data_IF_262998964345
#
_entry.id   IF_262998964345
#
_cell.length_a   1.000
_cell.length_b   1.000
_cell.length_c   1.000
_cell.angle_alpha   90.00
_cell.angle_beta   90.00
_cell.angle_gamma   90.00
#
_symmetry.space_group_name_H-M   'P 1'
#
loop_
_entity.id
_entity.type
_entity.pdbx_description
1 polymer ?
#
# COMPACT_ATOMS: atom_id res chain seq x y z
N UNK A 1 10.12 -5.11 -32.89
CA UNK A 1 10.93 -3.68 -33.89
C UNK A 1 11.29 -3.20 -32.42
N UNK A 2 12.65 -3.12 -31.83
CA UNK A 2 13.05 -2.16 -30.86
C UNK A 2 13.06 -1.02 -30.77
N UNK A 3 12.21 -0.36 -29.91
CA UNK A 3 12.11 0.68 -29.35
C UNK A 3 13.26 1.17 -28.01
N UNK A 4 14.79 0.60 -28.58
CA UNK A 4 15.48 1.00 -27.78
C UNK A 4 15.18 2.54 -27.30
N UNK A 5 14.48 3.13 -26.74
CA UNK A 5 14.48 4.48 -26.49
C UNK A 5 16.12 4.59 -24.91
N UNK A 6 17.16 5.18 -25.51
CA UNK A 6 17.75 5.31 -24.75
C UNK A 6 17.51 5.59 -23.02
N UNK A 7 18.15 5.17 -22.19
CA UNK A 7 17.89 4.92 -21.39
C UNK A 7 18.83 6.46 -20.38
N UNK A 8 17.99 7.69 -20.10
CA UNK A 8 19.14 8.60 -19.79
C UNK A 8 20.12 8.17 -18.89
N UNK A 9 21.33 8.73 -19.36
CA UNK A 9 22.53 8.62 -18.35
C UNK A 9 22.72 8.83 -17.22
N UNK A 10 22.36 8.33 -15.92
CA UNK A 10 22.05 9.08 -14.55
C UNK A 10 22.84 9.55 -14.46
N UNK A 11 24.05 10.10 -14.90
CA UNK A 11 25.37 11.60 -14.77
C UNK A 11 24.24 12.65 -15.70
N UNK A 12 23.71 12.22 -16.86
CA UNK A 12 23.02 13.52 -17.06
C UNK A 12 21.90 13.57 -17.06
N UNK A 13 20.74 13.48 -16.28
CA UNK A 13 19.88 13.92 -15.34
C UNK A 13 20.46 14.13 -14.12
N UNK A 14 21.56 13.70 -13.76
CA UNK A 14 22.25 14.24 -12.19
C UNK A 14 22.91 15.80 -12.08
N UNK A 15 23.31 16.11 -13.57
CA UNK A 15 23.93 17.49 -14.11
C UNK A 15 22.54 18.08 -14.55
N UNK A 16 22.12 17.52 -15.19
CA UNK A 16 20.80 19.09 -15.19
C UNK A 16 20.24 19.21 -14.31
N UNK A 17 19.54 17.92 -13.29
CA UNK A 17 18.85 18.56 -11.94
C UNK A 17 19.85 19.70 -11.37
N UNK A 18 21.16 19.50 -11.20
CA UNK A 18 21.90 20.30 -10.42
C UNK A 18 22.14 21.49 -11.18
N UNK A 19 21.83 21.64 -12.36
CA UNK A 19 21.52 22.60 -13.45
C UNK A 19 20.45 23.36 -13.65
N UNK A 20 19.87 22.47 -12.67
CA UNK A 20 18.00 23.36 -12.69
C UNK A 20 17.65 23.63 -14.16
N UNK A 21 17.87 22.64 -15.24
CA UNK A 21 17.02 22.53 -16.57
C UNK A 21 16.36 21.53 -16.19
N UNK A 22 16.58 20.54 -15.12
CA UNK A 22 14.81 19.62 -14.64
C UNK A 22 14.83 20.34 -13.72
N UNK A 23 13.49 20.62 -13.24
CA UNK A 23 12.64 20.87 -12.23
C UNK A 23 12.30 19.36 -10.95
N UNK A 24 12.09 18.15 -11.84
CA UNK A 24 12.01 17.21 -10.82
C UNK A 24 12.33 16.18 -11.53
N UNK A 25 12.64 15.02 -10.20
CA UNK A 25 13.74 13.67 -10.49
C UNK A 25 12.88 12.75 -9.76
N UNK A 26 11.97 11.69 -10.95
CA UNK A 26 11.84 10.88 -9.86
C UNK A 26 12.76 9.95 -9.67
N UNK A 27 13.14 9.25 -8.23
CA UNK A 27 14.49 8.11 -8.20
C UNK A 27 13.94 7.35 -7.02
N UNK A 28 14.64 6.34 -7.98
CA UNK A 28 14.91 5.43 -6.51
C UNK A 28 15.58 5.79 -5.61
N UNK A 29 15.81 4.64 -3.81
CA UNK A 29 16.84 5.57 -3.00
C UNK A 29 18.74 5.12 -3.92
N UNK A 30 18.46 4.51 -4.37
CA UNK A 30 20.08 4.33 -4.87
C UNK A 30 20.74 5.41 -5.65
N UNK A 31 19.80 6.28 -6.66
CA UNK A 31 19.48 7.49 -7.07
C UNK A 31 19.82 8.92 -5.96
N UNK A 32 19.06 8.97 -5.23
CA UNK A 32 19.29 10.03 -4.34
C UNK A 32 20.83 10.04 -3.19
N UNK A 33 21.55 8.90 -2.83
CA UNK A 33 22.41 9.09 -2.18
C UNK A 33 23.59 10.20 -2.62
N UNK A 34 23.63 10.72 -4.19
CA UNK A 34 24.61 11.14 -4.05
C UNK A 34 24.28 13.05 -4.81
N UNK A 35 22.86 13.11 -4.26
CA UNK A 35 22.48 14.79 -4.55
C UNK A 35 22.45 15.54 -3.66
N UNK A 36 23.42 16.47 -4.07
CA UNK A 36 23.82 17.70 -3.01
C UNK A 36 23.92 19.19 -3.87
N UNK A 37 22.47 19.10 -3.78
CA UNK A 37 21.42 20.71 -4.58
C UNK A 37 21.05 21.08 -3.02
N UNK A 38 21.27 22.66 -2.47
CA UNK A 38 21.28 22.72 -2.13
C UNK A 38 19.69 23.85 -1.51
N UNK A 39 19.20 23.86 -3.02
CA UNK A 39 18.14 24.82 -3.18
C UNK A 39 16.67 23.60 -3.62
N UNK A 40 16.57 22.57 -2.94
CA UNK A 40 16.04 21.52 -3.40
C UNK A 40 14.35 21.49 -2.44
N UNK A 41 13.62 22.31 -2.69
CA UNK A 41 12.39 23.13 -2.43
C UNK A 41 11.16 21.81 -1.58
N UNK A 42 11.22 20.72 -2.26
CA UNK A 42 10.63 19.65 -1.70
C UNK A 42 10.79 18.31 -2.00
N UNK A 43 10.53 16.99 -1.29
CA UNK A 43 11.14 15.74 -0.92
C UNK A 43 9.53 14.96 -1.01
N UNK A 44 9.46 13.99 -2.17
CA UNK A 44 8.36 13.06 -1.89
C UNK A 44 8.39 12.04 -1.91
N UNK A 45 8.00 11.12 -0.80
CA UNK A 45 8.03 9.83 -0.99
C UNK A 45 6.31 9.53 -1.37
N UNK A 46 6.81 8.36 -2.33
CA UNK A 46 5.32 7.69 -2.97
C UNK A 46 4.94 6.18 -2.66
N UNK A 47 6.30 5.76 -1.93
CA UNK A 47 6.07 4.82 -1.01
C UNK A 47 6.84 4.81 0.46
N UNK A 48 6.23 4.24 1.04
CA UNK A 48 7.38 3.94 2.40
C UNK A 48 8.09 3.49 2.21
N UNK A 49 9.35 4.90 2.69
CA UNK A 49 10.86 4.28 3.16
C UNK A 49 10.76 2.72 3.63
N UNK A 50 12.02 2.33 4.13
CA UNK A 50 12.17 1.50 4.65
C UNK A 50 12.17 1.39 6.38
N UNK A 51 12.92 2.70 6.30
CA UNK A 51 13.02 2.68 8.03
C UNK A 51 13.06 4.55 8.40
N UNK A 52 12.59 4.76 9.46
CA UNK A 52 13.07 6.08 10.02
C UNK A 52 14.06 7.00 9.66
N UNK A 53 15.52 6.20 9.37
CA UNK A 53 16.62 6.43 9.58
C UNK A 53 16.74 6.81 7.57
N UNK A 54 16.51 6.17 7.07
CA UNK A 54 16.06 6.77 5.56
C UNK A 54 15.46 7.63 5.41
N UNK A 55 13.86 7.86 5.91
CA UNK A 55 13.05 8.56 5.77
C UNK A 55 14.13 10.02 6.05
N UNK A 56 14.43 10.02 7.67
CA UNK A 56 15.34 11.07 7.61
C UNK A 56 16.91 11.83 6.92
N UNK A 57 16.99 10.85 6.05
CA UNK A 57 18.30 11.09 5.46
C UNK A 57 17.38 11.71 4.21
N UNK A 58 16.77 11.36 3.50
CA UNK A 58 16.07 11.48 2.50
C UNK A 58 15.58 12.81 2.52
N UNK A 59 14.73 13.39 3.34
CA UNK A 59 14.27 14.27 3.78
C UNK A 59 14.60 15.06 4.19
N UNK A 60 16.21 15.27 4.46
CA UNK A 60 17.23 15.76 4.83
C UNK A 60 17.72 16.64 3.72
N UNK A 61 17.55 16.16 2.21
CA UNK A 61 17.87 16.81 1.10
C UNK A 61 17.50 17.36 0.89
N UNK A 62 15.87 18.33 1.55
CA UNK A 62 15.15 19.88 1.38
C UNK A 62 15.86 20.58 2.32
N UNK A 63 16.06 21.85 0.97
CA UNK A 63 16.45 23.44 2.30
C UNK A 63 17.37 23.23 2.86
N UNK A 64 18.57 22.63 2.38
CA UNK A 64 20.13 22.79 2.87
C UNK A 64 20.37 24.26 2.60
N UNK A 65 20.00 24.63 1.39
CA UNK A 65 20.09 26.56 2.06
C UNK A 65 19.20 27.64 2.97
N UNK A 66 18.61 26.54 4.19
CA UNK A 66 17.76 27.01 4.87
C UNK A 66 16.64 27.60 4.69
N UNK A 67 16.44 28.18 3.18
CA UNK A 67 15.18 28.32 3.16
C UNK A 67 13.72 27.77 3.01
N UNK A 68 12.50 28.36 3.06
CA UNK A 68 11.45 27.22 3.74
C UNK A 68 11.43 25.95 2.33
N UNK A 69 11.26 24.67 2.89
CA UNK A 69 11.82 23.15 2.54
C UNK A 69 10.05 22.79 2.59
N UNK A 70 9.58 21.22 1.81
CA UNK A 70 8.61 20.37 2.12
C UNK A 70 9.03 18.87 1.86
N UNK A 71 8.96 18.23 3.40
CA UNK A 71 8.81 16.78 2.95
C UNK A 71 7.31 16.53 3.18
N UNK A 72 6.56 15.35 1.85
CA UNK A 72 5.60 14.53 2.26
C UNK A 72 5.66 13.03 1.61
N UNK A 73 4.86 13.01 2.73
CA UNK A 73 4.27 11.41 2.38
C UNK A 73 3.49 10.36 2.33
N UNK A 74 3.30 9.95 0.81
CA UNK A 74 1.64 9.01 1.09
C UNK A 74 2.77 7.79 1.80
N UNK A 75 1.46 7.01 2.24
CA UNK A 75 1.64 5.37 2.97
C UNK A 75 0.39 4.71 3.15
N UNK A 76 0.07 3.75 2.88
CA UNK A 76 -1.05 2.87 2.81
C UNK A 76 -0.51 1.35 3.27
N UNK A 77 -1.85 0.67 3.91
CA UNK A 77 -1.75 -0.64 4.65
C UNK A 77 -0.63 -1.32 3.87
N UNK A 78 -0.69 -1.08 2.19
CA UNK A 78 -0.03 -1.71 1.74
C UNK A 78 1.30 -2.06 1.78
N UNK A 79 2.03 -0.75 1.71
CA UNK A 79 3.10 -0.41 2.17
C UNK A 79 3.79 -1.06 2.94
N UNK A 80 2.67 -0.99 4.51
CA UNK A 80 3.48 -1.46 5.35
C UNK A 80 3.64 -3.32 5.38
N UNK A 81 2.40 -4.34 4.55
CA UNK A 81 2.53 -5.14 4.65
C UNK A 81 3.99 -5.40 3.59
N UNK A 82 3.90 -4.61 2.19
CA UNK A 82 5.50 -5.35 1.59
C UNK A 82 6.47 -5.17 2.17
N UNK A 83 7.14 -3.69 3.09
CA UNK A 83 7.77 -3.61 3.62
C UNK A 83 8.07 -4.76 4.76
N UNK A 84 7.28 -5.29 5.77
CA UNK A 84 7.33 -6.42 6.91
C UNK A 84 7.43 -7.09 5.60
N UNK A 85 7.32 -8.27 4.81
CA UNK A 85 7.56 -9.18 3.90
C UNK A 85 8.79 -9.06 3.58
N UNK A 86 9.36 -7.83 2.65
CA UNK A 86 10.83 -7.81 2.63
C UNK A 86 12.00 -7.75 3.67
N UNK A 87 11.71 -7.55 4.74
CA UNK A 87 12.51 -7.87 5.73
C UNK A 87 11.86 -9.25 6.40
N UNK A 88 11.05 -10.02 6.32
CA UNK A 88 11.20 -11.16 6.92
C UNK A 88 11.68 -12.18 6.19
N UNK A 89 11.46 -11.98 4.61
CA UNK A 89 11.82 -12.97 3.72
C UNK A 89 13.25 -12.82 3.71
N UNK A 90 13.88 -11.84 4.12
CA UNK A 90 15.31 -11.57 3.56
C UNK A 90 16.28 -13.19 4.46
N UNK A 91 16.51 -13.69 3.20
CA UNK A 91 17.36 -15.39 3.94
C UNK A 91 18.71 -14.48 4.19
N UNK A 92 19.55 -13.58 3.87
CA UNK A 92 20.85 -13.39 4.26
C UNK A 92 20.95 -12.59 5.91
N UNK A 93 19.52 -12.15 6.44
CA UNK A 93 19.52 -11.78 7.58
C UNK A 93 19.62 -12.62 8.92
N UNK A 94 20.26 -12.37 9.68
CA UNK A 94 19.77 -13.49 11.01
C UNK A 94 18.74 -12.53 11.85
N UNK A 95 17.91 -13.33 12.38
CA UNK A 95 17.08 -13.32 12.97
C UNK A 95 17.03 -11.79 14.27
N UNK A 96 18.35 -11.50 14.66
CA UNK A 96 18.16 -10.45 15.34
C UNK A 96 18.49 -8.99 14.51
N UNK A 97 18.85 -9.33 13.08
CA UNK A 97 18.77 -8.06 12.26
C UNK A 97 17.22 -7.64 11.87
N UNK A 98 16.46 -9.30 11.48
CA UNK A 98 15.49 -8.61 11.22
C UNK A 98 14.62 -8.01 12.44
N UNK A 99 14.77 -8.48 13.82
CA UNK A 99 14.08 -7.55 14.64
C UNK A 99 14.43 -6.18 14.70
N UNK A 100 15.83 -6.12 14.25
CA UNK A 100 15.69 -4.66 14.76
C UNK A 100 15.18 -3.69 13.81
N UNK A 101 15.20 -4.36 12.27
CA UNK A 101 14.78 -3.61 10.96
C UNK A 101 13.23 -3.53 11.12
N UNK A 102 11.83 -4.44 11.61
CA UNK A 102 11.12 -4.34 12.34
C UNK A 102 10.89 -2.79 13.38
N UNK A 103 11.51 -3.26 14.38
CA UNK A 103 11.72 -2.13 15.28
C UNK A 103 11.42 -0.64 14.40
N UNK A 104 12.76 -0.47 13.55
CA UNK A 104 12.78 0.51 12.77
C UNK A 104 11.52 1.18 11.95
N UNK A 105 11.03 -0.04 11.38
CA UNK A 105 9.98 -0.02 10.76
C UNK A 105 8.55 0.77 11.60
N UNK A 106 8.71 -0.07 13.02
CA UNK A 106 7.70 0.26 13.41
C UNK A 106 7.65 2.23 14.06
N UNK A 107 8.77 2.00 14.12
CA UNK A 107 9.17 3.73 14.14
C UNK A 107 8.72 4.68 13.21
N UNK A 108 8.97 4.07 12.22
CA UNK A 108 8.40 4.73 10.93
C UNK A 108 7.00 4.93 10.85
N UNK A 109 6.23 3.89 11.41
CA UNK A 109 4.80 3.62 11.34
C UNK A 109 4.05 4.61 12.39
N UNK A 110 4.96 4.88 13.55
CA UNK A 110 4.50 5.51 14.74
C UNK A 110 4.62 7.23 14.40
N UNK A 111 6.00 7.41 13.50
CA UNK A 111 5.93 8.91 12.86
C UNK A 111 5.08 9.15 12.26
N UNK A 112 4.74 8.18 11.51
CA UNK A 112 3.16 8.49 10.55
C UNK A 112 1.62 8.78 10.71
N UNK A 113 1.50 7.82 11.91
CA UNK A 113 0.23 7.73 12.69
C UNK A 113 0.45 8.19 13.99
N UNK A 114 1.50 9.07 14.74
CA UNK A 114 1.23 9.89 15.53
C UNK A 114 0.66 10.99 15.44
N UNK A 115 -0.08 11.66 16.43
CA UNK A 115 -1.13 13.04 16.53
C UNK A 115 -0.25 13.83 17.04
N UNK A 116 1.27 13.50 17.84
CA UNK A 116 1.95 14.53 18.25
C UNK A 116 2.80 15.39 17.41
N UNK A 117 3.34 16.25 17.69
CA UNK A 117 4.75 17.53 16.43
C UNK A 117 5.14 16.01 16.04
N UNK A 118 5.17 16.04 14.37
CA UNK A 118 6.14 15.45 13.90
C UNK A 118 7.70 15.37 14.31
N UNK A 119 7.87 17.02 14.20
CA UNK A 119 9.32 17.27 14.77
C UNK A 119 9.54 16.83 16.07
N UNK A 120 8.67 16.60 17.13
CA UNK A 120 9.14 15.87 18.56
C UNK A 120 9.68 14.41 18.30
N UNK A 121 8.17 13.53 17.57
CA UNK A 121 8.18 12.12 17.16
C UNK A 121 9.65 11.97 16.53
N UNK A 122 9.80 12.36 15.81
CA UNK A 122 11.25 12.27 14.76
C UNK A 122 12.75 12.37 15.88
N UNK A 123 12.47 13.71 16.41
CA UNK A 123 14.29 13.70 17.58
C UNK A 123 13.88 12.75 18.63
N UNK A 124 13.10 12.62 18.93
CA UNK A 124 12.69 11.64 20.09
C UNK A 124 13.02 9.79 19.97
N UNK A 125 13.03 9.63 18.80
CA UNK A 125 13.82 8.32 17.91
C UNK A 125 15.08 8.77 18.34
N UNK A 126 15.97 9.39 17.85
CA UNK A 126 17.15 10.02 18.01
C UNK A 126 17.56 10.83 19.35
N UNK A 127 17.02 10.14 20.06
CA UNK A 127 17.20 10.91 21.78
C UNK A 127 17.68 11.65 21.96
N UNK A 128 16.65 12.88 21.08
CA UNK A 128 16.61 14.40 21.01
C UNK A 128 15.15 14.77 21.39
N UNK A 129 15.47 15.67 22.90
CA UNK A 129 14.03 16.35 23.14
C UNK A 129 13.79 17.65 22.49
N UNK A 130 12.29 17.79 22.29
CA UNK A 130 12.08 18.95 21.36
C UNK A 130 10.80 19.18 21.69
N UNK A 131 10.06 20.81 21.79
CA UNK A 131 9.36 21.05 21.79
C UNK A 131 8.47 21.62 20.16
N UNK A 132 6.94 21.41 20.35
CA UNK A 132 6.36 21.10 19.43
C UNK A 132 6.20 22.30 18.02
N UNK A 133 6.90 21.99 17.27
CA UNK A 133 7.78 23.35 15.98
C UNK A 133 6.75 24.19 14.91
N UNK A 134 5.04 24.24 15.42
CA UNK A 134 4.39 25.17 14.47
C UNK A 134 4.29 24.98 13.30
N UNK A 135 5.05 24.32 12.46
CA UNK A 135 5.30 23.70 11.26
C UNK A 135 5.14 22.14 10.36
N UNK A 136 4.65 21.71 11.13
CA UNK A 136 4.37 20.10 10.63
C UNK A 136 2.83 20.15 10.41
N UNK A 137 2.31 19.24 9.77
CA UNK A 137 1.23 18.74 9.39
C UNK A 137 0.08 18.80 10.54
N UNK A 138 0.55 17.88 11.79
CA UNK A 138 -0.28 18.15 12.83
C UNK A 138 -0.10 19.35 13.86
N UNK A 139 0.86 20.20 13.68
CA UNK A 139 1.06 21.31 14.30
C UNK A 139 -0.11 22.44 13.44
N UNK A 140 -0.11 22.46 12.13
CA UNK A 140 -0.69 23.63 11.40
C UNK A 140 -1.67 22.97 11.22
N UNK A 141 -2.61 21.84 11.79
CA UNK A 141 -3.98 21.18 11.21
C UNK A 141 -3.96 19.39 12.46
N UNK A 142 -4.33 20.16 13.63
CA UNK A 142 -3.78 19.38 14.81
C UNK A 142 -5.07 18.04 14.44
N UNK A 143 -4.80 16.82 14.33
CA UNK A 143 -5.47 15.50 13.80
C UNK A 143 -7.11 15.46 14.99
N UNK A 144 -7.93 15.49 14.58
CA UNK A 144 -9.14 14.94 15.82
C UNK A 144 -8.82 13.29 15.58
N UNK A 145 -9.04 13.45 17.09
CA UNK A 145 -9.07 11.68 17.71
C UNK A 145 -10.01 11.43 18.15
N UNK A 146 -10.38 10.30 18.25
CA UNK A 146 -11.40 9.52 19.09
C UNK A 146 -11.48 8.31 19.81
N UNK A 147 -12.26 8.04 20.75
CA UNK A 147 -12.17 6.53 21.95
C UNK A 147 -12.63 5.75 20.68
N UNK A 148 -11.57 4.69 19.99
CA UNK A 148 -11.65 4.02 19.21
C UNK A 148 -11.44 2.62 20.01
N UNK A 149 -11.61 2.76 21.81
CA UNK A 149 -11.40 1.16 22.04
C UNK A 149 -12.09 0.56 21.78
N UNK A 150 -14.25 0.61 21.22
CA UNK A 150 -14.87 -0.33 21.37
C UNK A 150 -14.45 -0.98 19.73
N UNK A 151 -14.29 -0.27 18.79
CA UNK A 151 -13.62 -0.78 17.75
C UNK A 151 -11.90 -1.70 17.20
N UNK A 152 -11.17 -1.03 18.21
CA UNK A 152 -10.20 -1.90 18.50
C UNK A 152 -10.47 -3.45 19.22
N UNK A 153 -11.38 -3.45 20.29
CA UNK A 153 -11.85 -4.81 20.96
C UNK A 153 -12.49 -5.73 19.90
N UNK A 154 -13.51 -5.10 19.27
CA UNK A 154 -14.34 -5.63 17.86
C UNK A 154 -13.09 -6.35 16.87
N UNK A 155 -11.98 -5.55 16.38
CA UNK A 155 -10.84 -5.88 15.31
C UNK A 155 -10.62 -7.07 16.07
N UNK A 156 -9.64 -6.73 17.22
CA UNK A 156 -9.00 -7.89 18.22
C UNK A 156 -9.66 -8.64 18.47
N UNK A 157 -10.96 -8.97 19.13
CA UNK A 157 -11.93 -10.43 18.90
C UNK A 157 -12.00 -11.11 17.99
N UNK A 158 -12.25 -10.24 16.62
CA UNK A 158 -12.83 -10.91 15.15
C UNK A 158 -11.12 -11.92 15.00
N UNK A 159 -9.83 -11.09 15.41
CA UNK A 159 -8.57 -12.01 14.97
C UNK A 159 -8.43 -13.37 16.07
N UNK A 160 -9.08 -12.81 16.90
CA UNK A 160 -8.71 -13.76 18.28
C UNK A 160 -10.02 -15.20 17.74
N UNK A 161 -11.24 -14.90 17.47
CA UNK A 161 -12.20 -15.60 17.05
C UNK A 161 -11.93 -16.65 15.85
N UNK A 162 -11.52 -15.96 15.09
CA UNK A 162 -11.00 -16.34 13.88
C UNK A 162 -10.24 -17.55 13.92
N UNK A 163 -8.97 -16.98 14.41
CA UNK A 163 -7.50 -18.03 14.59
C UNK A 163 -8.21 -19.48 15.65
N UNK A 164 -9.30 -19.44 16.68
CA UNK A 164 -9.48 -20.01 17.24
C UNK A 164 -10.82 -21.51 16.75
N UNK A 165 -11.33 -20.83 15.88
CA UNK A 165 -12.58 -21.45 15.29
C UNK A 165 -11.79 -22.40 14.23
N UNK A 166 -11.13 -21.82 13.38
CA UNK A 166 -10.76 -22.55 12.00
C UNK A 166 -9.11 -23.14 12.36
N UNK A 167 -8.20 -22.77 13.74
CA UNK A 167 -6.72 -22.93 13.74
C UNK A 167 -6.28 -22.42 13.41
N UNK A 168 -6.31 -21.71 11.82
CA UNK A 168 -5.62 -21.28 11.15
C UNK A 168 -5.91 -19.32 11.33
N UNK A 169 -5.03 -18.59 10.67
CA UNK A 169 -5.13 -17.54 10.60
C UNK A 169 -5.95 -16.43 9.38
N UNK A 170 -5.71 -15.02 8.85
CA UNK A 170 -6.51 -14.68 7.95
C UNK A 170 -6.09 -13.08 8.18
N UNK A 171 -5.87 -13.05 6.50
CA UNK A 171 -5.33 -12.14 5.97
C UNK A 171 -6.60 -10.61 6.88
N UNK A 172 -6.48 -8.86 6.52
CA UNK A 172 -7.15 -8.05 6.67
C UNK A 172 -8.32 -8.07 6.18
N UNK A 173 -8.18 -8.23 4.40
CA UNK A 173 -9.35 -8.47 4.06
C UNK A 173 -10.57 -9.34 4.22
N UNK A 174 -10.30 -10.54 4.60
CA UNK A 174 -11.41 -11.50 5.29
C UNK A 174 -11.72 -10.67 6.98
N UNK A 175 -10.79 -10.87 7.75
CA UNK A 175 -11.61 -10.21 8.91
C UNK A 175 -12.27 -8.87 8.74
N UNK A 176 -11.81 -8.22 8.00
CA UNK A 176 -13.20 -7.04 7.66
C UNK A 176 -14.37 -7.54 7.06
N UNK A 177 -14.38 -8.22 6.15
CA UNK A 177 -15.66 -8.89 5.77
C UNK A 177 -16.68 -9.54 7.17
N UNK A 178 -16.17 -10.39 7.93
CA UNK A 178 -16.77 -10.73 9.11
C UNK A 178 -17.21 -10.02 9.81
N UNK A 179 -16.16 -8.49 10.51
CA UNK A 179 -16.73 -7.33 11.07
C UNK A 179 -17.72 -6.81 10.65
N UNK A 180 -17.59 -6.53 9.32
CA UNK A 180 -19.09 -5.90 8.83
C UNK A 180 -20.34 -6.84 8.07
N UNK A 181 -19.98 -8.16 8.61
CA UNK A 181 -21.36 -9.34 8.17
C UNK A 181 -21.86 -9.43 6.85
N UNK A 182 -20.09 -9.63 6.10
CA UNK A 182 -20.36 -9.83 4.73
C UNK A 182 -20.40 -11.67 4.47
N UNK A 183 -21.26 -11.76 4.07
CA UNK A 183 -21.47 -13.36 3.26
C UNK A 183 -20.77 -13.68 2.19
N UNK A 184 -19.09 -13.98 2.07
CA UNK A 184 -18.59 -14.65 1.13
C UNK A 184 -18.51 -15.96 1.16
N UNK A 185 -17.80 -16.88 0.42
CA UNK A 185 -17.93 -17.70 0.03
C UNK A 185 -16.55 -18.51 1.20
N UNK A 186 -15.51 -17.65 1.39
CA UNK A 186 -14.83 -18.03 2.28
C UNK A 186 -15.44 -17.33 3.81
N UNK A 187 -16.60 -17.23 4.01
CA UNK A 187 -16.99 -16.57 5.52
C UNK A 187 -17.33 -17.82 5.80
N UNK A 188 -18.13 -18.43 4.53
CA UNK A 188 -19.36 -19.65 4.47
C UNK A 188 -18.39 -20.62 4.80
N UNK A 189 -17.30 -20.94 3.98
CA UNK A 189 -16.49 -22.12 3.75
C UNK A 189 -16.11 -22.45 5.36
N UNK A 190 -15.47 -21.24 6.40
CA UNK A 190 -14.57 -21.62 7.63
C UNK A 190 -16.22 -21.17 8.67
N UNK A 191 -17.29 -21.41 8.19
CA UNK A 191 -18.67 -21.20 8.84
C UNK A 191 -17.97 -19.87 9.90
N UNK A 192 -17.54 -18.91 9.62
CA UNK A 192 -17.54 -17.47 10.29
C UNK A 192 -18.48 -16.75 10.09
N UNK A 193 -19.67 -17.06 9.08
CA UNK A 193 -21.25 -16.11 9.65
C UNK A 193 -21.41 -16.62 11.22
N UNK A 194 -20.87 -17.73 11.78
CA UNK A 194 -21.45 -17.86 13.14
C UNK A 194 -20.85 -17.45 14.17
N UNK A 195 -19.65 -16.77 14.12
CA UNK A 195 -19.25 -15.90 15.15
C UNK A 195 -19.78 -15.07 15.72
N UNK A 196 -19.85 -14.98 17.06
CA UNK A 196 -20.24 -13.35 18.01
C UNK A 196 -19.31 -11.96 17.88
N UNK A 197 -18.54 -12.65 16.41
CA UNK A 197 -17.41 -11.20 15.66
C UNK A 197 -18.15 -10.75 14.38
N UNK A 198 -19.35 -11.71 13.99
CA UNK A 198 -19.83 -11.61 12.77
C UNK A 198 -20.60 -10.26 12.87
N UNK A 199 -20.85 -9.12 11.47
CA UNK A 199 -21.68 -8.17 11.75
C UNK A 199 -21.80 -7.45 12.60
N UNK A 200 -20.70 -7.33 13.90
CA UNK A 200 -20.86 -6.24 14.79
C UNK A 200 -20.02 -5.03 14.52
N UNK A 201 -19.45 -5.07 13.55
CA UNK A 201 -18.86 -3.69 13.16
C UNK A 201 -19.28 -3.18 11.97
N UNK A 202 -20.25 -3.59 11.55
CA UNK A 202 -21.16 -2.88 9.74
C UNK A 202 -21.35 -1.43 10.29
N UNK A 203 -21.14 -0.78 11.55
CA UNK A 203 -21.11 0.85 11.14
C UNK A 203 -20.25 1.57 10.82
N UNK A 204 -19.03 0.84 10.61
CA UNK A 204 -17.64 1.07 9.91
C UNK A 204 -17.79 1.42 8.00
N UNK A 205 -17.36 1.64 8.20
CA UNK A 205 -16.88 1.26 6.78
C UNK A 205 -15.71 0.52 6.32
N UNK A 206 -15.22 -0.32 5.57
CA UNK A 206 -13.66 -0.84 4.89
C UNK A 206 -12.89 0.36 5.15
N UNK A 207 -13.02 1.35 4.44
CA UNK A 207 -11.69 2.72 4.76
C UNK A 207 -11.65 2.56 6.36
N UNK A 208 -12.40 2.65 6.92
CA UNK A 208 -12.28 2.58 8.24
C UNK A 208 -11.92 2.07 8.99
N UNK A 209 -12.57 1.02 8.83
CA UNK A 209 -11.34 -0.24 9.39
C UNK A 209 -10.20 -0.45 8.97
N UNK A 210 -9.85 -0.05 7.83
CA UNK A 210 -8.37 -0.45 7.06
C UNK A 210 -7.18 0.83 8.02
N UNK A 211 -8.13 1.67 8.53
CA UNK A 211 -7.36 2.90 9.26
C UNK A 211 -7.44 2.66 10.28
N UNK A 212 -7.85 2.00 11.61
CA UNK A 212 -8.70 1.07 12.52
C UNK A 212 -6.99 0.09 12.61
N UNK A 213 -7.09 -1.07 11.50
CA UNK A 213 -6.02 -1.77 11.69
C UNK A 213 -4.47 -1.65 11.38
N UNK A 214 -4.39 -0.52 10.33
CA UNK A 214 -3.13 0.42 10.16
C UNK A 214 -2.96 0.93 11.60
N UNK A 215 -3.45 1.77 12.34
CA UNK A 215 -3.07 2.24 13.46
C UNK A 215 -2.76 1.11 14.62
N UNK A 216 -3.86 -0.40 14.87
CA UNK A 216 -3.63 -0.92 15.63
C UNK A 216 -2.18 -1.69 15.29
N UNK A 217 -1.59 -2.05 14.34
CA UNK A 217 -0.21 -2.29 13.83
C UNK A 217 0.69 -1.10 14.19
N UNK A 218 0.45 -0.14 13.97
CA UNK A 218 1.35 0.98 14.59
C UNK A 218 1.22 0.93 16.14
N UNK A 219 0.85 0.82 16.63
CA UNK A 219 0.56 0.59 18.23
C UNK A 219 1.13 -1.08 18.88
N UNK A 220 1.39 -1.95 17.76
CA UNK A 220 2.14 -2.77 18.67
C UNK A 220 1.05 -3.70 18.77
N UNK A 221 -0.18 -3.96 18.68
CA UNK A 221 -1.14 -4.71 18.74
C UNK A 221 -1.17 -5.96 18.01
N UNK A 222 -1.47 -5.42 16.83
CA UNK A 222 -1.51 -6.65 15.71
C UNK A 222 -0.06 -6.24 15.36
N UNK A 223 0.14 -7.60 14.67
CA UNK A 223 1.17 -7.96 13.63
C UNK A 223 0.32 -8.69 12.43
N UNK A 224 1.11 -8.51 10.95
CA UNK A 224 1.69 -9.41 9.83
C UNK A 224 1.80 -10.42 9.52
N UNK A 225 1.79 -11.67 9.68
CA UNK A 225 3.04 -12.84 9.37
C UNK A 225 2.62 -12.62 7.37
N UNK A 226 4.08 -12.64 7.15
CA UNK A 226 3.98 -12.19 5.65
C UNK A 226 4.93 -13.50 5.15
N UNK A 227 4.90 -14.55 6.12
CA UNK A 227 5.00 -16.01 5.25
C UNK A 227 4.01 -16.58 5.66
N UNK A 228 2.91 -16.83 6.39
CA UNK A 228 1.47 -17.14 6.41
C UNK A 228 0.20 -16.48 5.56
N UNK A 229 1.02 -15.80 3.99
CA UNK A 229 -0.06 -15.20 3.68
C UNK A 229 -0.59 -14.06 4.12
N UNK A 230 0.42 -13.26 4.68
CA UNK A 230 -0.06 -11.91 5.41
C UNK A 230 -1.20 -12.13 6.13
N UNK A 231 -1.11 -12.96 6.99
CA UNK A 231 -1.78 -13.18 7.80
C UNK A 231 -2.28 -11.87 9.38
N UNK A 232 -3.01 -12.18 10.23
CA UNK A 232 -3.24 -10.97 11.15
C UNK A 232 -2.95 -11.69 12.54
N UNK A 233 -2.08 -11.46 13.12
CA UNK A 233 -1.74 -11.85 14.69
C UNK A 233 -1.60 -10.89 15.49
N UNK A 234 -2.55 -10.77 16.81
CA UNK A 234 -2.11 -10.91 17.57
C UNK A 234 -0.88 -10.22 18.45
N UNK A 235 -0.41 -9.45 19.32
CA UNK A 235 0.20 -9.23 20.07
C UNK A 235 0.21 -9.43 21.26
N UNK A 236 1.34 -9.15 22.26
CA UNK A 236 1.01 -9.23 23.67
C UNK A 236 0.26 -8.05 24.53
N UNK A 237 0.15 -6.66 23.90
CA UNK A 237 -0.33 -5.15 24.24
C UNK A 237 -1.81 -5.45 24.14
N UNK A 238 -1.67 -6.67 23.07
CA UNK A 238 -3.47 -6.62 22.59
C UNK A 238 -4.28 -7.09 23.56
N UNK A 239 -4.05 -7.69 24.43
CA UNK A 239 -4.54 -8.60 25.63
C UNK A 239 -5.10 -7.18 26.47
N UNK A 240 -4.51 -6.16 27.06
CA UNK A 240 -5.29 -5.53 28.11
C UNK A 240 -6.07 -4.54 27.53
N UNK A 241 -6.62 -4.48 26.43
CA UNK A 241 -6.85 -3.89 25.18
C UNK A 241 -8.41 -4.52 25.50
N UNK A 242 -8.32 -5.92 25.09
CA UNK A 242 -9.58 -6.79 25.30
C UNK A 242 -9.86 -7.38 26.81
N UNK A 243 -9.45 -6.95 27.50
CA UNK A 243 -9.63 -7.13 28.60
C UNK A 243 -10.62 -5.44 29.30
N UNK A 244 -10.44 -4.95 28.42
CA UNK A 244 -11.09 -3.64 28.61
C UNK A 244 -10.08 -2.53 29.84
N UNK A 245 -8.98 -3.13 30.26
CA UNK A 245 -8.08 -2.55 31.39
C UNK A 245 -7.47 -0.82 30.34
N UNK A 246 -7.15 -0.96 28.92
CA UNK A 246 -6.70 0.34 28.33
C UNK A 246 -7.51 0.71 27.34
N UNK A 247 -7.43 2.28 27.45
CA UNK A 247 -8.47 2.67 26.25
C UNK A 247 -7.13 2.90 24.98
N UNK A 248 -8.42 2.82 23.72
CA UNK A 248 -7.53 3.33 23.07
C UNK A 248 -8.04 4.13 21.99
N UNK A 249 -7.18 5.27 21.61
CA UNK A 249 -7.68 6.49 21.24
C UNK A 249 -6.58 6.67 20.19
N UNK A 250 -7.63 6.41 18.67
CA UNK A 250 -6.91 6.29 17.27
C UNK A 250 -7.08 7.90 16.79
N UNK A 251 -6.64 8.55 15.70
CA UNK A 251 -6.54 9.34 14.84
C UNK A 251 -7.85 9.08 14.11
N UNK A 252 -8.61 10.42 14.07
CA UNK A 252 -9.55 10.19 12.74
C UNK A 252 -9.40 10.06 11.50
N UNK A 253 -10.25 9.16 11.02
CA UNK A 253 -10.05 9.28 9.39
C UNK A 253 -10.40 10.06 8.77
N UNK A 254 -9.71 11.38 8.42
CA UNK A 254 -10.96 12.40 7.73
C UNK A 254 -11.25 11.50 6.31
N UNK A 255 -12.58 11.07 6.32
CA UNK A 255 -13.61 10.65 5.42
C UNK A 255 -13.16 11.64 4.24
N UNK A 256 -12.46 11.74 3.01
CA UNK A 256 -12.12 12.45 2.34
C UNK A 256 -13.00 13.45 1.61
N UNK A 257 -12.77 14.71 2.23
CA UNK A 257 -13.56 15.79 1.89
C UNK A 257 -14.46 15.75 0.91
N UNK A 258 -15.48 15.49 0.53
CA UNK A 258 -16.50 15.41 -0.51
C UNK A 258 -17.62 16.27 -0.41
N UNK A 259 -17.31 17.13 0.44
CA UNK A 259 -18.46 18.01 0.58
C UNK A 259 -18.44 19.43 0.50
N UNK A 260 -17.26 19.75 -0.03
CA UNK A 260 -16.87 21.06 -0.15
C UNK A 260 -16.18 21.42 -1.68
N UNK A 261 -15.75 20.19 -2.23
CA UNK A 261 -14.93 20.72 -3.16
C UNK A 261 -16.17 20.75 -4.94
N UNK A 262 -17.49 21.05 -4.74
CA UNK A 262 -18.20 21.57 -5.61
C UNK A 262 -18.16 23.00 -5.80
N UNK A 263 -16.83 23.39 -6.46
CA UNK A 263 -17.46 24.24 -7.53
C UNK A 263 -16.09 24.51 -8.33
N UNK A 264 -15.98 24.48 -10.30
CA UNK A 264 -15.12 24.38 -10.98
C UNK A 264 -13.72 23.47 -11.02
N UNK A 265 -14.34 22.35 -11.44
CA UNK A 265 -13.13 22.66 -13.17
C UNK A 265 -13.93 21.38 -14.00
N UNK A 266 -14.17 22.26 -15.05
CA UNK A 266 -14.51 21.66 -16.24
C UNK A 266 -13.69 20.37 -16.66
N UNK A 267 -14.50 19.02 -16.55
CA UNK A 267 -13.16 17.74 -16.97
C UNK A 267 -13.55 17.67 -18.73
N UNK A 268 -12.44 18.44 -19.12
CA UNK A 268 -12.04 17.40 -20.45
C UNK A 268 -11.17 16.45 -20.03
N UNK A 269 -12.39 15.11 -19.98
CA UNK A 269 -11.39 13.59 -19.56
C UNK A 269 -11.00 13.45 -20.87
N UNK A 270 -9.53 13.32 -20.83
CA UNK A 270 -8.49 12.21 -21.74
C UNK A 270 -8.70 10.93 -21.58
N UNK A 271 -9.66 10.34 -20.95
CA UNK A 271 -10.12 8.69 -20.52
C UNK A 271 -10.98 8.15 -22.05
N UNK A 272 -11.47 9.45 -22.64
CA UNK A 272 -12.52 8.48 -24.46
C UNK A 272 -11.20 8.50 -25.43
N UNK A 273 -9.98 9.07 -25.29
CA UNK A 273 -8.96 9.24 -26.79
C UNK A 273 -8.47 7.98 -27.03
N UNK A 274 -8.25 6.51 -25.97
CA UNK A 274 -7.47 5.56 -26.20
C UNK A 274 -8.28 4.15 -26.33
N UNK A 275 -9.63 4.45 -26.03
CA UNK A 275 -10.54 3.41 -26.47
C UNK A 275 -11.18 3.39 -27.56
N UNK A 276 -10.31 4.63 -29.19
CA UNK A 276 -11.32 4.70 -29.72
C UNK A 276 -10.46 3.86 -31.14
N UNK A 277 -8.86 3.10 -30.95
CA UNK A 277 -8.43 2.80 -31.76
C UNK A 277 -8.38 1.08 -32.06
N UNK A 278 -9.31 0.27 -31.07
CA UNK A 278 -9.28 -0.68 -31.27
C UNK A 278 -10.49 -1.73 -32.10
N UNK A 279 -10.29 -2.53 -33.13
CA UNK A 279 -11.45 -3.11 -33.62
C UNK A 279 -12.47 -3.74 -32.50
N UNK A 280 -13.80 -4.56 -32.87
CA UNK A 280 -14.91 -4.70 -32.63
C UNK A 280 -14.39 -6.21 -31.75
N UNK A 281 -13.97 -6.74 -32.55
CA UNK A 281 -13.17 -7.85 -31.87
C UNK A 281 -11.89 -8.23 -30.73
N UNK A 282 -11.12 -6.57 -30.69
CA UNK A 282 -9.73 -6.64 -29.63
C UNK A 282 -10.51 -6.44 -28.41
N UNK A 283 -11.92 -4.81 -29.15
CA UNK A 283 -12.69 -4.59 -27.80
C UNK A 283 -13.35 -5.59 -26.73
N UNK A 284 -14.10 -6.86 -27.37
CA UNK A 284 -14.43 -8.25 -26.63
C UNK A 284 -13.55 -8.72 -25.64
N UNK A 285 -12.34 -8.77 -26.63
CA UNK A 285 -11.23 -9.92 -25.96
C UNK A 285 -10.29 -8.83 -24.87
N UNK A 286 -10.60 -7.36 -25.09
CA UNK A 286 -10.55 -6.94 -23.59
C UNK A 286 -11.17 -7.20 -22.07
N UNK A 287 -12.48 -6.89 -22.83
CA UNK A 287 -13.36 -7.26 -21.83
C UNK A 287 -13.07 -8.38 -21.41
N UNK A 288 -13.42 -9.73 -21.69
CA UNK A 288 -12.92 -10.97 -21.31
C UNK A 288 -11.61 -11.28 -20.47
N UNK A 289 -10.37 -10.41 -20.97
CA UNK A 289 -9.19 -10.54 -20.58
C UNK A 289 -9.67 -9.57 -18.73
N UNK A 290 -10.31 -8.89 -18.92
CA UNK A 290 -10.23 -7.59 -17.64
C UNK A 290 -10.95 -8.23 -16.63
N UNK A 291 -12.32 -8.97 -17.02
CA UNK A 291 -12.98 -9.65 -16.42
C UNK A 291 -12.31 -11.28 -16.17
N UNK A 292 -11.38 -11.82 -16.18
CA UNK A 292 -10.75 -12.52 -16.10
C UNK A 292 -9.23 -12.61 -15.26
N UNK A 293 -9.28 -11.31 -15.47
CA UNK A 293 -7.75 -10.69 -14.66
C UNK A 293 -8.19 -10.61 -13.15
N UNK A 294 -9.57 -9.99 -13.40
CA UNK A 294 -10.46 -9.51 -11.84
C UNK A 294 -10.90 -10.84 -11.24
N UNK A 295 -11.35 -11.93 -11.43
CA UNK A 295 -11.71 -13.21 -11.01
C UNK A 295 -10.08 -14.06 -10.28
N UNK A 296 -9.30 -13.86 -11.24
CA UNK A 296 -7.73 -14.68 -10.94
C UNK A 296 -7.44 -13.66 -9.77
N UNK A 297 -7.57 -12.12 -9.67
CA UNK A 297 -7.21 -11.35 -8.47
C UNK A 297 -8.10 -11.30 -7.30
N UNK A 298 -9.62 -11.79 -7.86
CA UNK A 298 -10.10 -12.11 -6.69
C UNK A 298 -9.63 -13.39 -5.92
N UNK A 299 -9.24 -14.57 -6.45
CA UNK A 299 -9.10 -15.64 -6.08
C UNK A 299 -7.63 -15.88 -5.25
N UNK A 300 -6.49 -15.09 -5.95
CA UNK A 300 -5.07 -14.99 -5.24
C UNK A 300 -5.67 -13.91 -4.00
N UNK A 301 -6.73 -12.94 -4.27
CA UNK A 301 -6.84 -12.00 -3.30
C UNK A 301 -4.96 -10.60 -3.36
N UNK A 302 -5.30 -10.54 -4.95
CA UNK A 302 -4.46 -9.48 -5.13
C UNK A 302 -4.67 -8.53 -5.85
N UNK A 303 -3.87 -7.32 -6.03
CA UNK A 303 -4.72 -6.29 -6.69
C UNK A 303 -4.76 -6.70 -8.20
N UNK A 304 -5.64 -6.12 -9.34
CA UNK A 304 -5.95 -6.66 -10.32
C UNK A 304 -4.42 -6.48 -11.19
N UNK A 305 -4.02 -5.45 -11.23
CA UNK A 305 -2.87 -5.19 -11.92
C UNK A 305 -1.43 -5.95 -11.53
N UNK A 306 -1.76 -6.77 -10.80
CA UNK A 306 -0.41 -7.46 -10.32
C UNK A 306 -0.07 -8.81 -11.18
N UNK A 307 -1.48 -9.40 -11.10
CA UNK A 307 -1.68 -10.36 -12.17
C UNK A 307 -1.38 -9.74 -14.07
N UNK A 308 -1.61 -8.68 -14.35
CA UNK A 308 -1.55 -7.91 -15.71
C UNK A 308 -2.11 -6.76 -15.11
N UNK A 309 -0.78 -5.63 -15.94
CA UNK A 309 -1.53 -4.09 -15.83
C UNK A 309 -2.38 -4.12 -17.63
N UNK A 310 -2.92 -2.81 -17.34
CA UNK A 310 -4.40 -2.91 -18.19
C UNK A 310 -3.23 -2.64 -19.55
N UNK A 311 -2.15 -2.12 -19.84
CA UNK A 311 -1.04 -2.14 -20.90
C UNK A 311 -1.00 -3.48 -21.84
N UNK A 312 -0.65 -4.68 -20.74
CA UNK A 312 -0.60 -5.84 -21.11
C UNK A 312 -1.56 -6.59 -21.53
N UNK A 313 -2.95 -6.45 -20.75
CA UNK A 313 -4.24 -7.16 -21.20
C UNK A 313 -4.64 -6.25 -22.56
N UNK A 314 -4.23 -4.54 -23.30
CA UNK A 314 -4.57 -4.47 -24.13
C UNK A 314 -3.32 -5.32 -25.68
N UNK A 315 -2.48 -5.35 -25.29
CA UNK A 315 -1.27 -6.01 -25.99
C UNK A 315 -2.02 -7.33 -26.24
N UNK A 316 -2.20 -8.13 -25.26
CA UNK A 316 -3.24 -9.38 -26.04
C UNK A 316 -4.57 -9.11 -26.81
N UNK A 317 -5.38 -8.61 -26.59
CA UNK A 317 -6.31 -8.19 -27.32
C UNK A 317 -5.88 -7.74 -28.38
N UNK A 318 -4.93 -6.66 -28.55
CA UNK A 318 -4.51 -6.33 -29.83
C UNK A 318 -3.78 -7.53 -30.47
N UNK A 319 -3.28 -8.11 -30.33
CA UNK A 319 -1.94 -9.25 -31.05
C UNK A 319 -2.81 -10.73 -31.27
N UNK A 320 -4.27 -10.68 -30.30
CA UNK A 320 -4.93 -12.22 -30.60
C UNK A 320 -4.39 -13.29 -30.54
N UNK A 321 -2.70 -13.65 -29.69
CA UNK A 321 -2.11 -15.29 -29.53
C UNK A 321 -3.32 -16.45 -29.38
N UNK A 322 -2.73 -17.35 -30.52
CA UNK A 322 -3.52 -18.53 -30.26
C UNK A 322 -2.28 -19.63 -30.51
N UNK A 323 -1.21 -19.48 -29.72
CA UNK A 323 -0.30 -20.45 -29.41
C UNK A 323 0.25 -19.54 -28.25
N UNK A 324 0.81 -20.42 -26.97
CA UNK A 324 2.16 -20.33 -26.01
C UNK A 324 3.19 -19.28 -26.44
N UNK A 325 3.90 -20.20 -28.08
CA UNK A 325 4.66 -19.12 -28.33
C UNK A 325 4.36 -17.58 -28.67
N UNK A 326 3.33 -17.60 -29.05
CA UNK A 326 2.57 -15.86 -29.21
C UNK A 326 2.53 -14.78 -28.27
N UNK A 327 2.29 -15.96 -27.27
CA UNK A 327 2.55 -14.86 -25.58
C UNK A 327 3.99 -14.43 -25.23
N UNK A 328 5.00 -15.36 -26.16
CA UNK A 328 6.14 -14.72 -26.12
C UNK A 328 6.52 -13.32 -26.87
N UNK A 329 6.98 -12.41 -26.00
CA UNK A 329 7.36 -11.47 -26.39
C UNK A 329 6.08 -10.14 -26.01
N UNK A 330 4.99 -10.67 -25.69
CA UNK A 330 4.02 -9.71 -25.33
C UNK A 330 4.63 -8.64 -23.90
N UNK A 331 5.01 -7.48 -24.03
CA UNK A 331 5.27 -6.57 -22.92
C UNK A 331 4.39 -6.95 -21.41
N UNK A 332 4.90 -7.27 -21.10
CA UNK A 332 4.57 -7.62 -18.88
C UNK A 332 3.99 -9.16 -19.16
N UNK A 333 4.56 -9.94 -20.21
CA UNK A 333 4.14 -11.74 -20.58
C UNK A 333 5.79 -12.22 -19.77
N UNK A 334 6.49 -12.16 -18.82
CA UNK A 334 7.67 -12.65 -18.52
C UNK A 334 7.68 -14.54 -18.22
N UNK A 335 8.86 -15.31 -18.29
CA UNK A 335 8.56 -16.97 -18.22
C UNK A 335 8.01 -17.33 -17.45
N UNK A 336 7.75 -16.85 -16.14
CA UNK A 336 7.18 -17.42 -14.98
C UNK A 336 5.26 -17.24 -15.14
N UNK A 337 4.86 -16.01 -15.89
CA UNK A 337 3.61 -15.71 -15.87
C UNK A 337 3.37 -16.52 -17.15
N UNK A 338 3.79 -16.65 -18.13
CA UNK A 338 3.63 -17.62 -19.30
C UNK A 338 3.03 -19.39 -18.82
N UNK A 339 4.23 -19.01 -18.07
CA UNK A 339 3.85 -20.51 -17.25
C UNK A 339 2.46 -20.76 -16.38
N UNK A 340 2.46 -19.47 -15.80
CA UNK A 340 1.42 -19.98 -14.60
C UNK A 340 0.11 -19.56 -15.15
N UNK A 341 0.15 -18.57 -16.60
CA UNK A 341 -1.24 -18.07 -17.06
C UNK A 341 -0.99 -18.46 -17.86
N UNK A 342 -0.28 -18.42 -19.35
CA UNK A 342 -0.80 -19.10 -20.61
C UNK A 342 -1.46 -19.40 -21.24
N UNK A 343 -1.99 -20.97 -20.71
CA UNK A 343 -3.28 -21.53 -21.37
C UNK A 343 -4.07 -21.34 -21.06
N UNK A 344 -4.52 -20.16 -19.86
CA UNK A 344 -5.75 -19.85 -19.44
C UNK A 344 -6.03 -18.61 -20.23
N UNK A 345 -5.32 -17.69 -20.10
CA UNK A 345 -5.11 -16.73 -21.62
C UNK A 345 -5.33 -16.70 -22.64
N UNK A 346 -4.98 -18.13 -23.18
CA UNK A 346 -5.00 -18.37 -24.34
C UNK A 346 -6.56 -18.87 -24.63
N UNK A 347 -6.83 -19.72 -23.35
CA UNK A 347 -8.31 -19.87 -23.63
C UNK A 347 -9.64 -18.96 -23.52
N UNK A 348 -9.26 -17.77 -22.88
CA UNK A 348 -10.08 -16.23 -22.48
C UNK A 348 -9.60 -15.79 -23.71
N UNK A 349 -8.83 -15.18 -24.62
CA UNK A 349 -8.55 -15.09 -25.99
C UNK A 349 -9.51 -16.01 -26.94
N UNK A 350 -9.61 -17.29 -27.00
CA UNK A 350 -9.96 -17.94 -27.90
C UNK A 350 -11.84 -18.12 -27.86
N UNK A 351 -12.23 -17.93 -27.21
CA UNK A 351 -14.01 -17.73 -27.08
C UNK A 351 -14.38 -16.41 -27.30
N UNK A 352 -13.20 -15.74 -28.06
CA UNK A 352 -13.98 -14.74 -29.10
C UNK A 352 -13.91 -14.97 -30.48
N UNK A 353 -13.88 -16.26 -30.88
CA UNK A 353 -14.37 -16.77 -32.49
C UNK A 353 -15.83 -16.90 -32.54
#
# INVERSE_FOLDING_TARGET
>A
PNLNVPHPCPTRVHNAFLASEIRVVAATVAFGMGIDKPDVRFVAHLDMPKNIEGYYQETGRAGRDGLPANAWMAYGLQDVVNQRRMIDTSEVASEEFKQVMRGKLDALLTLAEDTRCRRVSLLSYFGEDSQPCGNCDNCLNPPAVWDATIAARKMLSCIYRVQQASGISFGAGHIMDILRGKVTDKVMQYAHDKLSTFGIGAELAETQWRGVLRQLIAKNMVRVDSEAFSTLQLLPDARAVLRGEVTVMLREQALGGSADRKKRSVKTSVKGMAEASLNAGAMERLAKLKAWRAEVAREHNLPAFVIFHDATLRALAEQDPQSLGDLEGISGMGAKKLQAYGAEVLRVCAASA
#
